data_IF_841592073210
#
_entry.id   IF_841592073210
#
_cell.length_a   1.000
_cell.length_b   1.000
_cell.length_c   1.000
_cell.angle_alpha   90.00
_cell.angle_beta   90.00
_cell.angle_gamma   90.00
#
_symmetry.space_group_name_H-M   'P 1'
#
loop_
_entity.id
_entity.type
_entity.pdbx_description
1 polymer ?
#
# COMPACT_ATOMS: atom_id res chain seq x y z
N UNK A 1 18.88 9.00 17.35
CA UNK A 1 17.73 9.37 16.32
C UNK A 1 17.10 8.32 16.22
N UNK A 2 15.57 7.25 16.66
CA UNK A 2 15.22 6.04 16.38
C UNK A 2 14.10 6.51 15.50
N UNK A 3 14.73 6.02 14.55
CA UNK A 3 13.64 6.40 12.78
C UNK A 3 13.16 4.98 13.28
N UNK A 4 12.03 5.71 13.90
CA UNK A 4 10.62 4.64 13.82
C UNK A 4 9.82 4.44 12.63
N UNK A 5 10.27 3.15 12.00
CA UNK A 5 9.90 3.06 10.59
C UNK A 5 8.19 3.12 10.88
N UNK A 6 7.28 4.53 10.20
CA UNK A 6 6.31 4.42 10.03
C UNK A 6 5.26 2.83 9.32
N UNK A 7 4.54 2.52 10.18
CA UNK A 7 3.65 1.16 10.00
C UNK A 7 3.94 1.17 8.35
N UNK A 8 3.99 0.25 7.72
CA UNK A 8 3.43 0.32 6.17
C UNK A 8 1.99 0.42 6.10
N UNK A 9 0.84 -0.33 6.54
CA UNK A 9 -0.61 0.03 7.02
C UNK A 9 -0.63 1.54 7.14
N UNK A 10 -0.19 1.95 8.14
CA UNK A 10 -0.73 3.67 8.17
C UNK A 10 -0.17 4.66 6.78
N UNK A 11 0.94 4.07 6.59
CA UNK A 11 1.07 4.65 5.42
C UNK A 11 -0.02 4.56 4.10
N UNK A 12 -0.39 2.81 3.54
CA UNK A 12 -1.37 2.27 2.75
C UNK A 12 -2.55 3.52 2.84
N UNK A 13 -2.86 3.37 4.57
CA UNK A 13 -4.27 4.30 4.62
C UNK A 13 -4.32 5.71 3.95
N UNK A 14 -3.72 6.22 4.89
CA UNK A 14 -3.11 7.65 4.47
C UNK A 14 -3.26 7.97 2.99
N UNK A 15 -2.05 6.78 2.26
CA UNK A 15 -2.37 6.79 0.66
C UNK A 15 -3.90 6.88 0.22
N UNK A 16 -4.05 5.95 0.41
CA UNK A 16 -5.90 5.60 0.00
C UNK A 16 -6.72 6.75 0.62
N UNK A 17 -6.49 7.43 1.44
CA UNK A 17 -7.57 8.59 2.02
C UNK A 17 -7.16 9.88 0.82
N UNK A 18 -5.83 9.86 0.61
CA UNK A 18 -5.62 10.80 -0.56
C UNK A 18 -6.50 10.82 -1.60
N UNK A 19 -5.73 9.47 -2.43
CA UNK A 19 -6.72 8.89 -3.64
C UNK A 19 -7.49 9.03 -3.59
N UNK A 20 -8.75 8.77 -2.45
CA UNK A 20 -10.15 8.86 -2.31
C UNK A 20 -11.18 10.10 -2.77
N UNK A 21 -10.00 11.01 -2.74
CA UNK A 21 -10.35 12.68 -2.82
C UNK A 21 -11.37 12.44 -4.19
N UNK A 22 -10.41 12.08 -5.56
CA UNK A 22 -11.36 12.16 -6.43
C UNK A 22 -10.53 12.65 -7.48
N UNK A 23 -9.36 13.52 -7.06
CA UNK A 23 -8.42 14.49 -7.49
C UNK A 23 -7.35 13.46 -8.09
N UNK A 24 -6.58 14.17 -9.52
CA UNK A 24 -5.46 13.39 -9.75
C UNK A 24 -4.67 14.06 -9.08
N UNK A 25 -3.43 13.41 -8.47
CA UNK A 25 -2.01 13.42 -8.21
C UNK A 25 -0.88 13.19 -8.73
N UNK A 26 0.38 14.11 -8.87
CA UNK A 26 1.30 13.58 -9.53
C UNK A 26 2.31 12.89 -8.35
N UNK A 27 2.89 12.29 -8.59
CA UNK A 27 4.17 11.65 -7.63
C UNK A 27 4.30 12.54 -6.72
N UNK A 28 5.30 13.32 -6.93
CA UNK A 28 5.44 14.97 -6.07
C UNK A 28 4.67 15.03 -4.99
N UNK A 29 3.66 15.75 -5.19
CA UNK A 29 2.30 16.20 -4.71
C UNK A 29 2.22 14.88 -3.45
N UNK A 30 2.15 13.49 -4.09
CA UNK A 30 1.57 12.38 -3.61
C UNK A 30 2.67 12.44 -2.23
N UNK A 31 4.12 12.31 -2.56
CA UNK A 31 4.97 12.54 -1.59
C UNK A 31 5.30 13.62 -0.33
N UNK A 32 4.87 14.76 -1.08
CA UNK A 32 4.79 15.65 -0.21
C UNK A 32 3.79 15.79 0.74
N UNK A 33 2.28 15.25 0.43
CA UNK A 33 1.09 15.07 1.43
C UNK A 33 1.71 13.99 1.90
N UNK A 34 2.05 12.68 1.51
CA UNK A 34 2.40 11.44 2.61
C UNK A 34 3.47 11.29 3.51
N UNK A 35 4.84 12.56 3.09
CA UNK A 35 5.61 12.53 3.99
C UNK A 35 6.61 11.31 3.36
N UNK A 36 6.54 10.79 2.03
CA UNK A 36 7.16 9.62 1.60
C UNK A 36 8.12 9.96 0.40
N UNK A 37 9.29 9.02 0.41
CA UNK A 37 10.22 9.33 -0.68
C UNK A 37 8.97 9.30 -1.84
N UNK A 38 9.55 9.99 -3.33
CA UNK A 38 9.05 9.52 -4.41
C UNK A 38 8.96 8.32 -4.62
N UNK A 39 10.47 7.49 -4.98
CA UNK A 39 10.75 6.00 -5.07
C UNK A 39 9.44 4.97 -4.05
N UNK A 40 9.55 5.29 -2.94
CA UNK A 40 8.21 4.82 -2.25
C UNK A 40 6.89 4.96 -2.30
N UNK A 41 6.29 6.09 -2.86
CA UNK A 41 5.00 6.23 -3.32
C UNK A 41 4.58 5.69 -4.78
N UNK A 42 5.97 5.18 -5.88
CA UNK A 42 5.68 4.65 -7.05
C UNK A 42 5.59 3.13 -6.64
N UNK A 43 6.16 2.45 -5.73
CA UNK A 43 5.90 1.21 -5.51
C UNK A 43 5.00 0.98 -4.90
N UNK A 44 4.34 2.12 -3.85
CA UNK A 44 2.44 1.67 -3.10
C UNK A 44 1.32 1.67 -4.62
N UNK A 45 2.11 2.78 -5.39
CA UNK A 45 1.07 2.81 -6.66
C UNK A 45 0.63 1.74 -7.69
N UNK A 46 2.26 1.45 -7.58
CA UNK A 46 1.97 -0.23 -8.27
C UNK A 46 1.20 -1.07 -7.58
N UNK A 47 1.61 -1.49 -6.41
CA UNK A 47 0.63 -2.22 -5.46
C UNK A 47 -0.95 -1.89 -5.51
N UNK A 48 -1.06 -0.83 -5.54
CA UNK A 48 -2.48 -0.59 -5.80
C UNK A 48 -3.69 -1.10 -6.72
N UNK A 49 -2.60 -0.85 -7.92
CA UNK A 49 -2.95 -1.15 -9.18
C UNK A 49 -2.86 -2.40 -9.05
N UNK A 50 -2.08 -3.42 -8.90
CA UNK A 50 -2.00 -4.67 -8.86
C UNK A 50 -3.10 -4.96 -8.39
N UNK A 51 -3.96 -4.38 -6.47
CA UNK A 51 -4.60 -5.26 -5.65
C UNK A 51 -5.90 -4.77 -6.54
N UNK A 52 -6.42 -3.64 -7.23
CA UNK A 52 -6.67 -2.95 -7.92
C UNK A 52 -7.87 -4.33 -8.93
N UNK A 53 -6.97 -4.45 -9.44
CA UNK A 53 -7.07 -5.37 -10.60
C UNK A 53 -7.64 -7.03 -9.99
N UNK A 54 -7.41 -7.33 -8.45
CA UNK A 54 -7.51 -8.57 -8.00
C UNK A 54 -8.05 -9.81 -8.12
N UNK A 55 -7.33 -11.22 -8.35
CA UNK A 55 -7.68 -12.51 -8.06
C UNK A 55 -7.84 -11.84 -6.54
N UNK A 56 -9.02 -13.11 -5.67
CA UNK A 56 -8.95 -13.21 -4.26
C UNK A 56 -8.04 -13.97 -3.52
N UNK A 57 -7.26 -13.55 -2.76
CA UNK A 57 -6.38 -13.99 -1.85
C UNK A 57 -7.22 -15.01 -0.52
N UNK A 58 -6.94 -16.47 -1.07
CA UNK A 58 -7.23 -17.00 0.83
C UNK A 58 -5.66 -17.19 1.44
N UNK A 59 -6.27 -16.87 2.82
CA UNK A 59 -5.34 -17.27 4.11
C UNK A 59 -5.84 -18.13 4.79
N UNK A 60 -4.77 -19.54 4.59
CA UNK A 60 -5.39 -20.92 5.24
C UNK A 60 -4.06 -20.71 6.82
N UNK A 61 -4.55 -20.83 7.89
CA UNK A 61 -3.92 -20.79 9.23
C UNK A 61 -3.65 -21.88 9.56
N UNK A 62 -2.36 -22.28 9.53
CA UNK A 62 -2.42 -23.58 10.20
C UNK A 62 -1.74 -23.97 11.78
N UNK A 63 -1.88 -25.04 12.38
CA UNK A 63 -1.00 -25.03 13.78
C UNK A 63 0.63 -24.31 13.78
N UNK A 64 1.16 -24.49 12.58
CA UNK A 64 2.93 -24.30 12.48
C UNK A 64 2.61 -23.12 11.35
N UNK A 65 2.24 -23.09 10.58
CA UNK A 65 2.35 -22.03 9.59
C UNK A 65 0.95 -20.85 9.09
N UNK A 66 1.25 -19.87 8.13
CA UNK A 66 0.44 -19.60 7.34
C UNK A 66 0.98 -19.43 5.76
N UNK A 67 -0.64 -19.57 5.42
CA UNK A 67 -0.09 -19.88 3.43
C UNK A 67 -1.44 -18.90 3.22
N UNK A 68 -0.80 -18.38 1.95
CA UNK A 68 -0.89 -17.50 1.40
C UNK A 68 -1.22 -18.24 -0.25
N UNK A 69 -2.65 -18.06 -0.65
CA UNK A 69 -2.83 -18.56 -2.36
C UNK A 69 -3.62 -17.36 -2.63
N UNK A 70 -3.28 -17.29 -4.31
CA UNK A 70 -3.78 -16.32 -4.54
C UNK A 70 -5.35 -17.37 -6.15
N UNK A 71 -6.37 -16.68 -5.61
CA UNK A 71 -6.82 -17.45 -6.44
C UNK A 71 -7.64 -16.74 -8.34
N UNK A 72 -6.90 -17.15 -9.22
CA UNK A 72 -6.77 -16.53 -10.45
C UNK A 72 -7.67 -17.09 -11.17
#
# INVERSE_FOLDING_TARGET
MVTMRRDPIEIMERMLKVLESGRCFSINELANETGLHNVTVKKYIEIIEMVRKEPSVEVIKTRHSIIIRINR
#
